data_IF_438838509378
#
_entry.id   IF_438838509378
#
_cell.length_a   1.000
_cell.length_b   1.000
_cell.length_c   1.000
_cell.angle_alpha   90.00
_cell.angle_beta   90.00
_cell.angle_gamma   90.00
#
_symmetry.space_group_name_H-M   'P 1'
#
loop_
_entity.id
_entity.type
_entity.pdbx_description
1 polymer ?
#
# COMPACT_ATOMS: atom_id res chain seq x y z
N UNK A 1 -3.75 -15.75 -5.09
CA UNK A 1 -3.30 -14.51 -4.10
C UNK A 1 -3.53 -14.80 -2.74
N UNK A 2 -2.87 -14.51 -1.82
CA UNK A 2 -3.40 -15.14 -0.25
C UNK A 2 -2.95 -14.28 0.80
N UNK A 3 -3.98 -14.08 1.74
CA UNK A 3 -4.20 -13.47 2.75
C UNK A 3 -3.70 -14.10 4.30
N UNK A 4 -3.14 -13.39 4.95
CA UNK A 4 -2.81 -13.50 6.27
C UNK A 4 -2.80 -12.46 7.07
N UNK A 5 -3.33 -12.89 8.91
CA UNK A 5 -3.72 -11.76 9.69
C UNK A 5 -2.82 -11.52 10.07
N UNK A 6 -1.35 -11.48 10.01
CA UNK A 6 -0.34 -11.24 10.69
C UNK A 6 0.99 -11.29 9.78
N UNK A 7 2.16 -10.81 9.50
CA UNK A 7 3.04 -10.99 8.73
C UNK A 7 3.91 -12.31 9.36
N UNK A 8 3.90 -13.67 8.77
CA UNK A 8 4.89 -14.61 8.30
C UNK A 8 6.15 -14.47 8.66
N UNK A 9 7.01 -14.71 9.39
CA UNK A 9 8.16 -14.98 9.76
C UNK A 9 9.28 -15.19 8.40
N UNK A 10 9.08 -16.05 7.71
CA UNK A 10 9.53 -15.95 5.91
C UNK A 10 9.38 -14.88 5.25
N UNK A 11 8.55 -14.21 5.43
CA UNK A 11 7.83 -12.93 4.78
C UNK A 11 8.49 -11.48 4.95
N UNK A 12 8.55 -11.52 6.54
CA UNK A 12 9.31 -11.00 7.10
C UNK A 12 11.17 -10.93 6.76
N UNK A 13 11.50 -11.41 6.93
CA UNK A 13 13.33 -12.26 6.31
C UNK A 13 13.19 -12.29 4.98
N UNK A 14 12.72 -12.47 4.21
CA UNK A 14 12.10 -11.70 2.20
C UNK A 14 12.47 -10.75 2.05
N UNK A 15 11.29 -9.74 2.97
CA UNK A 15 11.16 -8.08 2.95
C UNK A 15 12.13 -7.42 3.34
N UNK A 16 12.91 -7.68 4.19
CA UNK A 16 13.99 -6.88 4.92
C UNK A 16 15.07 -6.94 3.96
N UNK A 17 15.28 -8.31 3.03
CA UNK A 17 16.44 -7.96 1.79
C UNK A 17 16.30 -7.50 0.90
N UNK A 18 14.95 -6.98 0.30
CA UNK A 18 14.32 -6.06 -0.64
C UNK A 18 15.21 -4.86 -0.39
N UNK A 19 16.38 -4.31 -1.66
CA UNK A 19 17.04 -3.31 -1.57
C UNK A 19 16.28 -1.80 -1.27
N UNK A 20 14.39 -1.77 -1.61
CA UNK A 20 13.99 -0.86 -1.19
C UNK A 20 12.04 -1.28 -1.31
N UNK A 21 11.53 -0.58 -0.47
CA UNK A 21 10.12 -0.60 -0.62
C UNK A 21 9.11 0.42 -0.79
N UNK A 22 8.07 0.48 -1.53
CA UNK A 22 6.91 1.25 -1.45
C UNK A 22 5.96 1.79 -0.50
N UNK A 23 5.90 2.98 0.23
CA UNK A 23 4.76 3.25 0.76
C UNK A 23 3.83 3.90 -0.10
N UNK A 24 2.36 3.51 -0.17
CA UNK A 24 1.31 4.33 -0.74
C UNK A 24 0.24 4.29 0.68
N UNK A 25 0.06 5.22 0.32
CA UNK A 25 -1.14 6.25 1.39
C UNK A 25 -2.27 7.58 0.49
N UNK A 26 -3.32 7.30 1.45
CA UNK A 26 -4.60 8.21 0.71
C UNK A 26 -5.14 9.18 1.63
N UNK A 27 -5.11 10.24 2.02
CA UNK A 27 -5.98 11.36 2.34
C UNK A 27 -7.43 10.76 2.16
N UNK A 28 -8.36 11.17 3.40
CA UNK A 28 -9.94 11.04 3.19
C UNK A 28 -10.59 11.68 2.07
N UNK A 29 -10.22 12.63 1.95
CA UNK A 29 -11.21 13.43 0.95
C UNK A 29 -10.21 14.13 -0.20
N UNK A 30 -9.14 14.44 0.31
CA UNK A 30 -8.34 15.05 -0.86
C UNK A 30 -8.07 14.22 -2.09
N UNK A 31 -7.96 14.37 -3.16
CA UNK A 31 -7.74 13.76 -4.69
C UNK A 31 -6.23 13.04 -4.61
N UNK A 32 -5.23 13.86 -4.05
CA UNK A 32 -3.97 13.30 -4.33
C UNK A 32 -3.24 11.57 -3.29
N UNK A 33 -3.51 10.57 -4.03
CA UNK A 33 -3.32 9.35 -3.34
C UNK A 33 -1.83 9.38 -4.04
N UNK A 34 -0.52 9.12 -2.41
CA UNK A 34 0.89 8.82 -2.86
C UNK A 34 1.22 7.63 -2.80
N UNK A 35 2.33 7.32 -3.49
CA UNK A 35 3.49 6.70 -3.95
C UNK A 35 4.92 6.86 -3.39
N UNK A 36 5.50 6.40 -3.07
CA UNK A 36 6.65 6.63 -2.29
C UNK A 36 7.60 5.32 -2.41
N UNK A 37 8.83 5.30 -3.17
CA UNK A 37 9.73 4.41 -3.17
C UNK A 37 10.55 4.84 -2.10
N UNK A 38 10.52 3.69 -0.87
CA UNK A 38 11.78 3.88 0.11
C UNK A 38 12.95 2.75 -0.13
N UNK A 39 14.11 3.67 -0.10
CA UNK A 39 15.85 2.88 -0.11
C UNK A 39 16.19 2.50 0.94
N UNK A 40 17.50 1.88 1.26
CA UNK A 40 18.18 1.83 2.39
C UNK A 40 17.82 1.09 3.34
N UNK A 41 16.88 -0.15 2.65
CA UNK A 41 15.73 -0.88 3.58
C UNK A 41 16.40 -1.67 4.90
N UNK A 42 17.96 -1.63 4.42
CA UNK A 42 18.44 -2.74 5.31
C UNK A 42 18.80 -2.16 6.61
N UNK A 43 19.21 -0.91 6.48
CA UNK A 43 19.40 0.40 7.56
C UNK A 43 18.14 0.97 8.13
N UNK A 44 17.09 1.46 7.37
CA UNK A 44 16.53 2.31 7.61
C UNK A 44 14.73 1.68 7.92
N UNK A 45 14.52 0.13 7.79
CA UNK A 45 13.63 -0.75 7.86
C UNK A 45 13.56 -1.62 8.86
N UNK A 46 12.92 -1.88 9.94
CA UNK A 46 12.83 -2.89 11.06
C UNK A 46 11.06 -3.70 10.69
N UNK A 47 11.45 -4.84 11.19
CA UNK A 47 10.27 -5.38 11.63
C UNK A 47 10.94 -6.09 12.49
N UNK A 48 9.70 -5.67 13.35
CA UNK A 48 9.59 -5.35 15.38
C UNK A 48 9.50 -6.84 15.20
N UNK A 49 8.37 -7.32 15.15
CA UNK A 49 6.85 -8.49 15.59
C UNK A 49 5.98 -8.62 14.17
N UNK A 50 5.56 -9.90 14.31
CA UNK A 50 4.14 -9.97 14.02
C UNK A 50 3.09 -9.18 13.07
N UNK A 51 3.07 -8.01 13.72
CA UNK A 51 2.00 -6.98 13.56
C UNK A 51 2.88 -5.40 13.89
N UNK A 52 3.91 -5.50 13.69
CA UNK A 52 4.59 -4.25 13.86
C UNK A 52 5.96 -4.03 12.63
N UNK A 53 6.09 -3.06 12.07
CA UNK A 53 6.89 -2.73 11.24
C UNK A 53 6.97 -1.20 11.69
N UNK A 54 8.15 -0.69 11.17
CA UNK A 54 8.77 1.06 11.41
C UNK A 54 10.12 1.24 9.96
N UNK A 55 10.07 2.11 9.88
CA UNK A 55 11.09 2.85 9.04
C UNK A 55 11.29 4.14 9.48
N UNK A 56 12.68 4.86 9.32
CA UNK A 56 12.94 6.16 9.59
C UNK A 56 12.38 6.82 7.95
N UNK A 57 11.84 7.97 8.28
CA UNK A 57 11.03 8.82 7.64
C UNK A 57 12.87 10.03 7.10
N UNK A 58 13.03 10.11 6.04
CA UNK A 58 14.08 11.19 6.09
C UNK A 58 13.83 12.12 5.54
N UNK A 59 13.94 13.87 5.79
CA UNK A 59 13.85 14.67 4.93
C UNK A 59 13.96 14.95 3.82
N UNK A 60 12.74 14.81 3.11
CA UNK A 60 12.95 15.47 1.54
C UNK A 60 11.86 16.55 0.95
N UNK A 61 11.73 16.40 -0.31
CA UNK A 61 10.68 17.04 -0.61
C UNK A 61 9.33 17.37 -0.12
N UNK A 62 8.76 16.16 0.34
CA UNK A 62 7.46 15.16 0.37
C UNK A 62 7.03 15.63 1.54
N UNK A 63 5.82 15.20 2.03
CA UNK A 63 5.90 14.99 3.49
C UNK A 63 3.74 14.08 3.37
N UNK A 64 3.48 13.43 2.47
CA UNK A 64 2.20 13.32 2.03
C UNK A 64 2.11 12.07 2.55
N UNK A 65 2.67 11.06 3.01
CA UNK A 65 2.33 9.96 3.98
C UNK A 65 2.43 10.44 5.11
N UNK A 66 3.16 11.16 6.19
CA UNK A 66 2.79 11.89 7.30
C UNK A 66 1.58 12.60 7.36
N UNK A 67 1.25 13.62 6.16
CA UNK A 67 -0.09 13.91 6.71
C UNK A 67 -1.15 12.95 6.51
N UNK A 68 -1.24 12.30 5.46
CA UNK A 68 -2.40 11.20 5.36
C UNK A 68 -2.45 10.53 6.73
N UNK A 69 -1.22 10.16 7.41
CA UNK A 69 -1.30 9.64 8.86
C UNK A 69 -1.86 9.88 10.08
N UNK A 70 -1.64 11.18 9.71
CA UNK A 70 -2.27 12.21 10.77
C UNK A 70 -3.91 12.22 10.86
N UNK A 71 -4.02 12.12 9.56
CA UNK A 71 -5.59 12.54 9.02
C UNK A 71 -6.51 10.73 9.64
N UNK A 72 -5.77 10.15 8.78
CA UNK A 72 -6.67 9.07 8.88
C UNK A 72 -5.83 7.28 9.05
N UNK A 73 -4.29 7.74 9.42
CA UNK A 73 -3.92 6.54 9.44
C UNK A 73 -3.14 5.51 8.59
N UNK A 74 -3.67 5.77 7.28
CA UNK A 74 -4.05 4.31 6.07
C UNK A 74 -2.27 4.44 5.21
N UNK A 75 -1.91 3.06 5.49
CA UNK A 75 -0.45 2.97 4.91
C UNK A 75 -0.42 1.49 4.37
N UNK A 76 0.00 1.61 3.30
CA UNK A 76 0.62 0.45 2.18
C UNK A 76 1.74 0.33 2.18
N UNK A 77 2.91 -1.16 2.74
CA UNK A 77 4.34 -0.83 2.49
C UNK A 77 4.18 -2.16 1.29
N UNK A 78 4.80 -1.98 0.19
CA UNK A 78 4.59 -2.73 -0.71
C UNK A 78 6.60 -3.11 -1.03
N UNK A 79 6.58 -4.51 -1.30
CA UNK A 79 7.66 -5.22 -1.48
C UNK A 79 7.61 -5.91 -2.82
N UNK A 80 8.59 -6.18 -3.57
CA UNK A 80 8.45 -6.86 -5.13
C UNK A 80 9.84 -7.56 -4.90
N UNK A 81 10.07 -8.80 -5.57
CA UNK A 81 10.90 -9.08 -6.16
C UNK A 81 11.11 -9.19 -7.60
N UNK A 82 12.36 -8.37 -8.27
CA UNK A 82 13.04 -8.35 -9.31
C UNK A 82 13.94 -9.72 -9.88
N UNK A 83 14.23 -10.62 -9.02
CA UNK A 83 15.26 -12.19 -9.42
C UNK A 83 14.40 -12.88 -9.64
N UNK A 84 14.74 -14.22 -9.67
CA UNK A 84 14.14 -15.13 -10.22
C UNK A 84 13.03 -15.47 -10.28
N UNK A 85 12.49 -15.68 -9.09
CA UNK A 85 11.03 -16.12 -8.76
C UNK A 85 10.29 -14.40 -8.58
N UNK A 86 8.81 -14.20 -9.39
CA UNK A 86 8.32 -13.42 -9.10
C UNK A 86 7.36 -13.23 -7.71
N UNK A 87 7.10 -12.40 -6.85
CA UNK A 87 7.01 -12.21 -5.88
C UNK A 87 6.37 -10.77 -5.51
N UNK A 88 5.04 -10.17 -4.88
CA UNK A 88 4.79 -8.98 -4.48
C UNK A 88 4.21 -9.19 -3.12
N UNK A 89 4.47 -8.41 -1.90
CA UNK A 89 3.92 -8.51 -0.60
C UNK A 89 3.45 -6.86 -0.28
N UNK A 90 2.02 -7.36 0.28
CA UNK A 90 1.80 -6.12 0.76
C UNK A 90 1.69 -6.17 2.13
N UNK A 91 2.22 -5.08 2.92
CA UNK A 91 1.82 -4.87 4.24
C UNK A 91 0.37 -4.03 4.27
N UNK A 92 -0.70 -4.05 5.26
CA UNK A 92 -1.81 -3.30 5.18
C UNK A 92 -1.53 -3.03 6.72
N UNK A 93 -1.32 -1.09 7.16
CA UNK A 93 -1.02 -0.70 8.20
C UNK A 93 -1.79 0.13 8.51
N UNK A 94 -2.06 0.25 10.03
CA UNK A 94 -2.14 1.65 10.72
C UNK A 94 -1.08 2.31 10.76
N UNK A 95 -0.82 3.81 10.16
CA UNK A 95 0.72 4.30 10.22
C UNK A 95 0.74 5.32 11.68
N UNK A 96 1.31 5.13 12.35
CA UNK A 96 1.76 6.50 13.57
C UNK A 96 3.36 6.84 13.36
N UNK A 97 3.45 7.81 13.46
CA UNK A 97 4.06 8.69 13.59
C UNK A 97 4.63 9.39 14.67
N UNK A 98 6.02 9.11 14.15
CA UNK A 98 7.07 9.72 15.88
C UNK A 98 8.44 10.84 15.22
N UNK A 99 7.59 11.83 15.51
CA UNK A 99 8.40 13.34 15.41
C UNK A 99 9.38 13.11 16.20
N UNK A 100 10.80 14.04 15.28
CA UNK A 100 11.69 13.79 15.74
C UNK A 100 11.86 14.68 16.76
N UNK A 101 12.83 14.83 18.00
CA UNK A 101 12.77 16.08 19.16
C UNK A 101 11.98 15.57 20.39
N UNK A 102 11.05 14.43 20.63
CA UNK A 102 10.72 14.05 21.37
C UNK A 102 11.22 12.85 22.19
N UNK A 103 11.17 12.21 23.64
CA UNK A 103 11.92 11.02 24.35
C UNK A 103 11.49 9.91 23.17
N UNK A 104 10.55 9.62 22.58
CA UNK A 104 9.57 8.39 21.98
C UNK A 104 10.62 8.13 20.44
N UNK A 105 10.65 9.19 20.28
CA UNK A 105 12.10 9.29 18.71
C UNK A 105 12.83 8.71 19.20
N UNK A 106 13.99 9.14 19.88
CA UNK A 106 15.24 7.68 20.13
C UNK A 106 15.22 7.19 20.47
N UNK A 107 13.67 6.58 21.49
CA UNK A 107 13.06 4.89 21.34
C UNK A 107 13.53 4.09 20.15
N UNK A 108 12.42 5.05 19.47
CA UNK A 108 11.96 3.73 18.26
C UNK A 108 12.76 3.81 17.19
N UNK A 109 14.12 5.33 17.35
CA UNK A 109 14.81 4.75 16.33
C UNK A 109 16.32 4.34 16.49
N UNK A 110 16.55 3.61 18.57
CA UNK A 110 17.16 2.67 18.56
C UNK A 110 16.79 1.18 17.69
N UNK A 111 15.34 1.25 18.27
CA UNK A 111 14.49 -0.15 17.80
C UNK A 111 14.96 -0.78 16.42
N UNK A 112 15.48 0.69 15.08
CA UNK A 112 14.57 0.30 13.82
C UNK A 112 16.26 -0.27 13.64
N UNK A 113 17.56 1.18 14.22
CA UNK A 113 19.10 0.84 13.43
C UNK A 113 19.55 -0.25 14.46
N UNK A 114 19.13 -0.77 15.33
CA UNK A 114 19.72 -2.05 15.83
C UNK A 114 21.39 -2.13 15.71
N UNK A 115 22.18 -1.42 16.04
CA UNK A 115 23.62 -1.35 15.65
C UNK A 115 24.03 -1.52 14.38
N UNK A 116 23.01 -1.33 13.58
CA UNK A 116 23.55 -1.19 11.81
C UNK A 116 24.56 0.05 11.74
N UNK A 117 25.81 -0.37 11.11
CA UNK A 117 26.68 0.74 10.95
C UNK A 117 25.99 1.91 9.55
N UNK A 118 26.16 2.85 9.72
CA UNK A 118 24.99 4.23 8.59
C UNK A 118 24.07 4.22 9.41
N UNK A 119 23.58 4.24 10.20
CA UNK A 119 22.16 4.36 10.65
C UNK A 119 21.99 5.80 10.81
N UNK A 120 21.73 6.67 9.99
CA UNK A 120 21.43 8.70 9.90
C UNK A 120 20.45 8.94 10.64
N UNK A 121 20.72 9.70 11.63
CA UNK A 121 20.06 10.31 12.22
C UNK A 121 20.11 11.94 11.42
N UNK A 122 20.95 11.76 10.98
CA UNK A 122 21.29 12.90 9.84
C UNK A 122 19.83 13.04 8.46
N UNK A 123 19.08 13.80 8.93
CA UNK A 123 18.36 14.20 8.12
C UNK A 123 16.88 13.20 8.47
N UNK A 124 16.95 12.32 9.83
CA UNK A 124 15.39 11.83 9.99
C UNK A 124 14.78 12.82 10.41
N UNK A 125 13.65 12.82 9.96
CA UNK A 125 12.44 13.55 10.38
C UNK A 125 10.83 12.39 11.42
N UNK A 126 11.37 11.57 10.94
CA UNK A 126 9.82 10.78 11.91
C UNK A 126 10.52 9.36 11.41
N UNK A 127 10.06 8.65 12.67
CA UNK A 127 9.75 7.29 12.03
C UNK A 127 8.23 6.97 12.51
N UNK A 128 7.96 5.98 11.21
CA UNK A 128 6.88 5.74 11.10
C UNK A 128 6.07 4.41 10.99
N UNK A 129 5.68 4.19 12.30
CA UNK A 129 5.40 3.00 12.58
C UNK A 129 4.19 2.44 11.99
N UNK A 130 3.92 1.12 11.23
CA UNK A 130 3.15 0.79 11.21
C UNK A 130 2.51 -0.60 11.83
N UNK A 131 1.32 -0.55 12.57
CA UNK A 131 0.46 -1.23 12.91
C UNK A 131 -0.14 -2.27 11.51
N UNK A 132 0.22 -3.30 11.23
CA UNK A 132 -0.19 -4.70 10.38
C UNK A 132 -1.22 -4.95 10.68
N UNK A 133 -2.71 -4.98 9.96
CA UNK A 133 -3.69 -5.79 10.68
C UNK A 133 -3.86 -6.75 9.57
N UNK A 134 -3.43 -6.70 8.02
CA UNK A 134 -3.26 -7.92 7.14
C UNK A 134 -1.88 -8.06 6.07
N UNK A 135 -2.12 -9.05 5.44
CA UNK A 135 -0.87 -9.21 4.67
C UNK A 135 -1.46 -9.54 3.53
N UNK A 136 -1.03 -9.30 2.40
CA UNK A 136 -1.36 -9.97 0.96
C UNK A 136 0.11 -10.78 0.78
N UNK A 137 -0.05 -11.67 -0.12
CA UNK A 137 1.13 -12.28 -1.04
C UNK A 137 0.38 -12.23 -2.71
N UNK A 138 0.86 -11.85 -3.81
CA UNK A 138 0.24 -11.97 -5.19
C UNK A 138 1.61 -12.33 -5.59
N UNK A 139 0.84 -13.26 -7.10
CA UNK A 139 2.37 -13.70 -7.52
C UNK A 139 3.40 -13.38 -8.53
N UNK A 140 3.14 -11.82 -8.65
CA UNK A 140 3.93 -11.00 -9.82
C UNK A 140 4.24 -10.90 -10.83
N UNK A 141 3.49 -12.74 -11.75
CA UNK A 141 3.73 -13.03 -13.20
C UNK A 141 4.09 -11.71 -14.54
N UNK A 142 3.65 -10.49 -13.96
CA UNK A 142 3.97 -9.34 -14.91
C UNK A 142 4.75 -8.71 -14.26
N UNK A 143 5.52 -8.85 -13.14
CA UNK A 143 6.46 -7.91 -12.70
C UNK A 143 8.15 -8.03 -13.57
N UNK A 144 8.55 -7.11 -13.97
CA UNK A 144 10.11 -7.60 -14.78
C UNK A 144 11.20 -8.87 -13.87
N UNK A 145 12.21 -9.02 -14.47
CA UNK A 145 12.78 -10.00 -13.85
C UNK A 145 14.06 -8.86 -14.18
N UNK A 146 15.08 -8.82 -13.45
CA UNK A 146 16.75 -8.35 -14.29
C UNK A 146 17.29 -9.71 -15.02
N UNK A 147 17.87 -8.81 -15.88
CA UNK A 147 18.52 -9.55 -17.02
C UNK A 147 19.72 -10.74 -16.37
N UNK A 148 20.12 -11.68 -17.12
CA UNK A 148 20.54 -12.66 -16.56
C UNK A 148 22.05 -12.51 -16.64
N UNK A 149 22.47 -11.56 -17.58
CA UNK A 149 23.67 -11.42 -18.36
C UNK A 149 24.26 -10.12 -17.54
N UNK A 150 23.20 -9.47 -16.50
CA UNK A 150 23.58 -8.58 -14.99
C UNK A 150 24.31 -9.25 -13.80
N UNK A 151 23.42 -9.75 -14.02
CA UNK A 151 24.17 -11.32 -12.96
C UNK A 151 25.86 -11.30 -13.16
N UNK A 152 26.20 -12.06 -14.38
CA UNK A 152 27.09 -12.42 -14.83
C UNK A 152 28.07 -11.35 -15.27
N UNK A 153 27.94 -10.61 -15.42
CA UNK A 153 29.52 -9.69 -15.55
C UNK A 153 29.48 -8.87 -14.27
N UNK A 154 28.83 -9.24 -13.27
CA UNK A 154 29.53 -8.83 -12.03
C UNK A 154 28.82 -6.99 -11.49
N UNK A 155 29.14 -6.85 -10.44
CA UNK A 155 29.05 -5.44 -10.05
C UNK A 155 30.41 -4.42 -10.67
N UNK A 156 30.87 -4.87 -12.18
CA UNK A 156 31.68 -4.10 -12.68
C UNK A 156 31.23 -2.58 -13.56
N UNK A 157 31.10 -1.58 -12.78
CA UNK A 157 30.11 -0.66 -13.33
C UNK A 157 30.56 -0.12 -14.60
N UNK A 158 29.61 0.17 -15.65
CA UNK A 158 29.35 0.69 -16.81
C UNK A 158 29.21 1.97 -16.13
N UNK A 159 30.72 2.86 -16.25
CA UNK A 159 30.55 4.45 -16.44
C UNK A 159 30.00 4.74 -17.87
N UNK A 160 28.40 4.34 -17.53
CA UNK A 160 27.77 4.61 -18.49
C UNK A 160 28.24 6.21 -19.47
N UNK A 161 28.51 6.34 -21.04
CA UNK A 161 27.82 7.91 -21.28
C UNK A 161 26.98 8.35 -21.79
N UNK A 162 26.72 9.61 -20.34
CA UNK A 162 25.56 10.13 -20.34
C UNK A 162 25.06 10.51 -21.84
N UNK A 163 25.99 10.62 -22.70
CA UNK A 163 26.21 11.59 -23.75
C UNK A 163 24.78 10.47 -25.12
N UNK A 164 24.65 9.27 -25.23
CA UNK A 164 24.19 8.37 -26.21
C UNK A 164 22.37 8.27 -25.91
N UNK A 165 21.95 8.52 -24.67
CA UNK A 165 20.32 8.17 -25.03
C UNK A 165 19.91 6.62 -24.68
N UNK A 166 20.64 5.86 -24.61
CA UNK A 166 20.23 4.20 -25.09
C UNK A 166 20.93 3.83 -23.66
N UNK A 167 20.06 4.49 -22.51
CA UNK A 167 19.52 4.10 -20.58
C UNK A 167 19.10 2.31 -21.43
N UNK A 168 19.42 1.08 -21.22
CA UNK A 168 18.99 0.37 -21.91
C UNK A 168 18.85 -0.41 -20.29
N UNK A 169 17.17 -0.23 -20.38
CA UNK A 169 16.40 -1.26 -19.40
C UNK A 169 17.16 -2.53 -18.40
N UNK A 170 17.97 -2.60 -17.55
CA UNK A 170 18.36 -3.88 -17.01
C UNK A 170 17.29 -4.64 -16.68
N UNK A 171 16.01 -4.10 -17.12
CA UNK A 171 14.53 -5.37 -16.66
C UNK A 171 14.57 -6.15 -18.30
N UNK A 172 14.24 -7.15 -18.47
CA UNK A 172 13.20 -7.50 -19.26
C UNK A 172 11.91 -8.54 -18.25
N UNK A 173 10.97 -8.79 -19.73
CA UNK A 173 9.90 -9.16 -19.38
C UNK A 173 9.29 -10.56 -18.94
N UNK A 174 8.79 -11.10 -18.50
CA UNK A 174 8.78 -12.47 -17.81
C UNK A 174 7.08 -12.74 -18.83
N UNK A 175 7.79 -14.22 -19.41
CA UNK A 175 6.73 -15.37 -20.56
C UNK A 175 5.49 -15.67 -19.50
N UNK A 176 5.70 -15.85 -17.97
CA UNK A 176 4.97 -16.13 -17.00
C UNK A 176 3.36 -15.86 -16.92
N UNK A 177 3.03 -14.70 -17.14
CA UNK A 177 1.63 -14.21 -17.02
C UNK A 177 1.55 -14.68 -18.42
N UNK A 178 1.55 -14.19 -19.81
CA UNK A 178 0.89 -14.71 -21.02
C UNK A 178 0.59 -16.26 -20.94
N UNK A 179 1.73 -17.20 -20.58
CA UNK A 179 1.89 -18.79 -20.62
C UNK A 179 0.45 -18.75 -19.73
N UNK A 180 0.55 -18.18 -18.48
CA UNK A 180 -0.30 -18.65 -17.30
C UNK A 180 -2.17 -18.42 -18.21
N UNK A 181 -1.87 -17.43 -18.85
CA UNK A 181 -3.73 -17.14 -19.63
C UNK A 181 -3.48 -17.57 -20.62
N UNK A 182 -2.92 -18.00 -21.57
CA UNK A 182 -3.01 -18.99 -22.79
C UNK A 182 -3.36 -20.17 -22.02
N UNK A 183 -2.94 -21.06 -21.52
CA UNK A 183 -3.34 -22.14 -20.96
C UNK A 183 -5.07 -22.20 -20.12
N UNK A 184 -5.19 -20.71 -19.36
CA UNK A 184 -6.37 -20.70 -19.38
C UNK A 184 -7.47 -20.62 -20.25
N UNK A 185 -7.31 -19.99 -21.16
CA UNK A 185 -8.14 -19.58 -22.88
C UNK A 185 -8.17 -21.16 -23.18
N UNK A 186 -6.98 -21.87 -23.65
CA UNK A 186 -7.40 -22.89 -23.93
C UNK A 186 -7.94 -23.98 -23.36
N UNK A 187 -8.37 -23.85 -21.79
CA UNK A 187 -9.13 -24.84 -20.77
C UNK A 187 -10.25 -23.99 -21.00
N UNK A 188 -10.79 -22.88 -21.23
CA UNK A 188 -11.72 -21.96 -21.43
C UNK A 188 -12.17 -21.82 -20.04
N UNK A 189 -11.10 -21.15 -18.76
CA UNK A 189 -11.46 -21.22 -17.24
C UNK A 189 -11.20 -19.61 -17.20
N UNK A 190 -10.95 -18.84 -18.26
CA UNK A 190 -10.81 -17.28 -18.07
C UNK A 190 -11.88 -16.93 -17.30
N UNK A 191 -13.22 -16.85 -18.19
CA UNK A 191 -14.30 -16.21 -17.12
C UNK A 191 -14.58 -16.82 -16.00
N UNK A 192 -14.74 -17.98 -15.64
CA UNK A 192 -14.72 -18.27 -14.32
C UNK A 192 -14.11 -17.94 -12.89
N UNK A 193 -12.78 -17.40 -14.03
CA UNK A 193 -11.59 -16.86 -12.76
C UNK A 193 -11.90 -15.52 -12.65
N UNK A 194 -12.17 -14.52 -13.72
CA UNK A 194 -12.72 -13.13 -13.59
C UNK A 194 -13.74 -13.22 -12.89
N UNK A 195 -15.32 -13.86 -12.78
CA UNK A 195 -15.89 -14.63 -12.00
C UNK A 195 -15.04 -14.84 -10.50
N UNK A 196 -14.46 -15.58 -9.91
CA UNK A 196 -13.95 -15.87 -8.84
C UNK A 196 -13.06 -14.85 -8.22
N UNK A 197 -12.18 -14.27 -9.02
CA UNK A 197 -11.81 -12.96 -8.64
C UNK A 197 -12.02 -11.80 -8.56
N UNK A 198 -12.40 -10.87 -9.88
CA UNK A 198 -13.06 -9.77 -10.38
C UNK A 198 -14.51 -9.30 -9.73
N UNK A 199 -15.11 -10.28 -9.08
CA UNK A 199 -16.66 -9.55 -8.79
C UNK A 199 -16.46 -8.37 -7.92
N UNK A 200 -15.43 -8.47 -7.07
CA UNK A 200 -15.28 -7.59 -5.73
C UNK A 200 -14.15 -6.93 -5.58
N UNK A 201 -13.43 -6.26 -4.74
CA UNK A 201 -12.40 -5.72 -4.22
C UNK A 201 -12.13 -6.53 -3.37
N UNK A 202 -10.84 -6.98 -2.62
CA UNK A 202 -10.36 -7.50 -1.43
C UNK A 202 -11.44 -6.72 -0.24
N UNK A 203 -12.29 -4.93 -0.36
CA UNK A 203 -12.83 -4.63 0.89
C UNK A 203 -14.29 -4.95 0.30
N UNK A 204 -14.43 -5.47 -0.88
CA UNK A 204 -16.04 -5.84 -0.84
C UNK A 204 -16.29 -4.93 -2.13
N UNK A 205 -15.70 -4.24 -2.72
CA UNK A 205 -16.15 -2.80 -3.37
C UNK A 205 -16.38 -3.70 -4.49
N UNK A 206 -17.54 -2.98 -5.17
CA UNK A 206 -18.03 -3.83 -6.71
C UNK A 206 -16.76 -3.44 -7.59
N UNK A 207 -16.73 -4.51 -8.68
CA UNK A 207 -15.55 -4.39 -9.47
C UNK A 207 -16.04 -4.70 -10.94
N UNK A 208 -15.52 -5.83 -11.44
CA UNK A 208 -15.54 -5.59 -12.85
C UNK A 208 -16.82 -6.07 -13.42
N UNK A 209 -17.29 -5.34 -14.08
CA UNK A 209 -18.80 -5.34 -14.58
C UNK A 209 -19.46 -6.88 -15.16
N UNK A 210 -18.22 -7.14 -15.85
CA UNK A 210 -18.44 -8.25 -16.76
C UNK A 210 -18.37 -9.50 -15.85
N UNK A 211 -17.14 -9.90 -15.15
CA UNK A 211 -17.64 -10.67 -14.26
C UNK A 211 -18.71 -10.56 -12.90
N UNK A 212 -19.27 -9.55 -12.51
CA UNK A 212 -20.17 -9.58 -11.65
C UNK A 212 -21.61 -9.85 -12.38
N UNK A 213 -21.92 -9.76 -13.86
CA UNK A 213 -23.16 -9.94 -15.08
C UNK A 213 -22.99 -11.40 -14.81
N UNK A 214 -21.63 -11.73 -15.17
CA UNK A 214 -21.80 -13.62 -15.24
C UNK A 214 -21.94 -14.56 -14.03
N UNK A 215 -21.26 -13.69 -12.77
CA UNK A 215 -21.91 -14.36 -11.35
C UNK A 215 -23.68 -13.66 -11.25
N UNK A 216 -24.22 -13.12 -11.94
CA UNK A 216 -25.66 -12.90 -11.77
C UNK A 216 -26.18 -11.92 -11.03
N UNK A 217 -25.35 -11.01 -10.89
CA UNK A 217 -25.52 -9.30 -10.22
C UNK A 217 -26.58 -8.10 -11.03
N UNK A 218 -27.78 -7.92 -10.43
CA UNK A 218 -28.16 -7.13 -10.61
C UNK A 218 -27.46 -5.66 -10.99
N UNK A 219 -26.24 -5.05 -11.31
CA UNK A 219 -25.82 -4.04 -11.43
C UNK A 219 -26.33 -2.89 -10.12
N UNK A 220 -27.65 -2.20 -10.94
CA UNK A 220 -28.03 -1.38 -10.76
C UNK A 220 -28.61 -1.44 -8.86
N UNK A 221 -28.81 -2.63 -8.26
CA UNK A 221 -28.89 -3.02 -7.13
C UNK A 221 -27.79 -3.00 -6.31
N UNK A 222 -26.69 -3.65 -6.79
CA UNK A 222 -25.75 -3.89 -6.13
C UNK A 222 -24.77 -2.58 -6.16
N UNK A 223 -24.83 -1.39 -7.21
CA UNK A 223 -24.35 -0.20 -7.47
C UNK A 223 -24.92 0.59 -6.39
N UNK A 224 -26.15 0.56 -5.87
CA UNK A 224 -27.36 1.34 -5.06
C UNK A 224 -26.90 1.19 -3.79
N UNK A 225 -26.74 -0.53 -3.63
CA UNK A 225 -25.82 -1.16 -2.18
C UNK A 225 -24.72 -0.49 -1.80
N UNK A 226 -23.59 -0.72 -2.78
CA UNK A 226 -22.64 -0.39 -2.62
C UNK A 226 -22.44 1.35 -2.44
N UNK A 227 -23.72 2.16 -2.92
CA UNK A 227 -23.46 3.97 -2.82
C UNK A 227 -23.88 3.90 -1.36
N UNK A 228 -25.05 3.19 -0.86
CA UNK A 228 -25.83 3.37 0.12
C UNK A 228 -24.64 2.99 1.61
N UNK A 229 -23.62 1.68 1.20
CA UNK A 229 -22.42 1.49 2.20
C UNK A 229 -21.98 2.60 2.91
N UNK A 230 -21.58 3.27 1.27
CA UNK A 230 -20.48 4.49 1.76
C UNK A 230 -20.89 5.37 2.41
N UNK A 231 -22.39 6.04 2.30
CA UNK A 231 -23.09 7.07 2.76
C UNK A 231 -23.01 6.28 4.02
N UNK A 232 -23.43 5.28 4.60
CA UNK A 232 -23.01 4.69 5.79
C UNK A 232 -22.04 4.87 6.79
N UNK A 233 -20.95 4.96 5.75
CA UNK A 233 -19.44 4.62 6.86
C UNK A 233 -18.89 6.55 6.94
N UNK A 234 -20.04 7.53 6.82
CA UNK A 234 -19.50 8.97 6.49
C UNK A 234 -19.99 9.45 8.06
N UNK A 235 -19.51 8.66 9.36
CA UNK A 235 -19.98 8.95 10.74
C UNK A 235 -19.94 10.21 10.46
N UNK A 236 -18.35 11.07 10.82
CA UNK A 236 -18.67 12.56 11.15
C UNK A 236 -19.71 13.50 9.73
N UNK A 237 -19.65 13.01 8.80
CA UNK A 237 -20.94 13.78 7.97
C UNK A 237 -22.46 13.15 8.35
N UNK A 238 -22.55 12.25 8.81
CA UNK A 238 -23.69 12.37 10.11
C UNK A 238 -24.08 13.03 11.19
N UNK A 239 -23.20 12.78 11.43
CA UNK A 239 -22.65 13.56 13.12
C UNK A 239 -22.84 14.83 12.65
N UNK A 240 -22.01 15.82 12.37
CA UNK A 240 -22.40 17.14 11.49
C UNK A 240 -23.74 17.02 11.08
N UNK A 241 -24.75 16.28 10.29
CA UNK A 241 -25.78 16.49 10.10
C UNK A 241 -27.01 16.55 11.17
N UNK A 242 -27.02 15.45 12.04
CA UNK A 242 -27.25 15.66 12.67
C UNK A 242 -27.45 16.91 14.09
N UNK A 243 -25.83 17.69 13.95
CA UNK A 243 -26.20 18.55 15.13
C UNK A 243 -26.89 19.80 14.42
N UNK A 244 -26.59 20.32 13.10
CA UNK A 244 -27.07 21.05 11.97
C UNK A 244 -28.71 21.13 12.12
N UNK A 245 -29.14 19.73 12.26
CA UNK A 245 -30.80 19.63 11.71
C UNK A 245 -31.60 20.14 13.65
N UNK A 246 -30.33 19.68 14.75
CA UNK A 246 -30.83 19.76 15.74
C UNK A 246 -30.71 21.33 16.14
N UNK A 247 -29.72 22.21 15.68
CA UNK A 247 -29.52 23.65 15.97
C UNK A 247 -31.28 24.44 15.35
N UNK A 248 -30.76 23.97 13.65
CA UNK A 248 -31.96 24.64 13.02
C UNK A 248 -33.64 24.57 13.70
N UNK A 249 -33.84 22.79 14.09
CA UNK A 249 -34.77 22.80 15.16
C UNK A 249 -34.86 23.74 16.44
N UNK A 250 -34.00 23.90 17.17
CA UNK A 250 -33.98 24.59 18.30
C UNK A 250 -34.07 26.11 17.99
N UNK A 251 -33.35 26.69 16.89
CA UNK A 251 -33.74 28.14 15.87
C UNK A 251 -34.96 28.27 15.79
N UNK A 252 -35.14 27.55 15.10
CA UNK A 252 -37.09 27.85 14.71
C UNK A 252 -38.11 27.81 15.70
N UNK A 253 -37.60 26.50 16.92
CA UNK A 253 -38.82 26.86 18.27
C UNK A 253 -38.45 27.73 19.37
N UNK A 254 -37.72 28.54 19.16
CA UNK A 254 -37.14 29.72 19.74
C UNK A 254 -38.07 30.70 19.08
N UNK A 255 -37.57 30.72 17.93
CA UNK A 255 -37.74 32.20 17.00
C UNK A 255 -39.69 32.06 16.93
N UNK A 256 -39.94 31.04 16.56
CA UNK A 256 -41.03 30.99 15.69
C UNK A 256 -42.30 30.34 16.68
N UNK A 257 -41.51 29.08 17.47
CA UNK A 257 -42.74 28.47 18.17
C UNK A 257 -43.04 29.89 19.59
N UNK A 258 -44.33 29.66 19.70
CA UNK A 258 -44.87 30.94 20.32
C UNK A 258 -45.07 29.81 21.40
N UNK A 259 -44.20 30.03 22.35
CA UNK A 259 -44.47 29.85 23.86
C UNK A 259 -45.53 30.59 24.52
#
# INVERSE_FOLDING_TARGET
>A
MKLYPSIPPNLATWAARQPFFLTASAPTHAPHVNVSPKGLAASHLAFLDANTVAYIDRSGSGCETIAHAYENGRLTLMFMSFGTLPRILRLFCNAEVIERGTPRFEEWMARVVQDREGGGMEGARAVIVGRVWEVQTSCGFGVPAVKKEVYERGAEGDEGDEESGKELSIFQDRRTLDDYWRKRAENGTVEEYQVEKNVTSIDGLPALKAARREAGEVLILAEGRAKLGRAARERDGILLGVLLSLLVWSFTTIVFGKL
#
